data_IF_345115765862
#
_entry.id   IF_345115765862
#
_cell.length_a   1.000
_cell.length_b   1.000
_cell.length_c   1.000
_cell.angle_alpha   90.00
_cell.angle_beta   90.00
_cell.angle_gamma   90.00
#
_symmetry.space_group_name_H-M   'P 1'
#
loop_
_entity.id
_entity.type
_entity.pdbx_description
1 polymer ?
#
# COMPACT_ATOMS: atom_id res chain seq x y z
N UNK A 1 23.08 -6.44 12.44
CA UNK A 1 22.33 -6.91 11.65
C UNK A 1 21.81 -7.94 12.14
N UNK A 2 20.07 -7.49 12.72
CA UNK A 2 19.39 -9.10 13.32
C UNK A 2 18.57 -9.61 12.38
N UNK A 3 18.96 -10.76 11.73
CA UNK A 3 18.10 -11.61 11.00
C UNK A 3 16.81 -11.43 12.03
N UNK A 4 15.69 -11.15 11.39
CA UNK A 4 14.24 -11.89 12.64
C UNK A 4 14.14 -13.03 12.27
N UNK A 5 14.84 -13.85 13.34
CA UNK A 5 14.54 -15.27 13.52
C UNK A 5 12.79 -16.04 13.35
N UNK A 6 12.04 -15.19 13.42
CA UNK A 6 10.59 -15.98 12.97
C UNK A 6 9.61 -15.00 12.10
N UNK A 7 10.32 -14.35 11.29
CA UNK A 7 9.64 -13.46 10.40
C UNK A 7 8.55 -12.30 10.83
N UNK A 8 8.88 -12.16 12.17
CA UNK A 8 7.59 -11.08 13.16
C UNK A 8 7.63 -10.11 12.79
N UNK A 9 6.24 -9.50 12.49
CA UNK A 9 6.05 -8.51 12.24
C UNK A 9 6.70 -7.25 12.68
N UNK A 10 6.94 -6.08 12.05
CA UNK A 10 7.17 -5.20 12.97
C UNK A 10 6.08 -4.42 12.94
N UNK A 11 5.48 -4.02 14.20
CA UNK A 11 4.71 -3.58 14.30
C UNK A 11 4.63 -2.17 13.48
N UNK A 12 5.16 -1.48 13.02
CA UNK A 12 5.24 0.05 12.32
C UNK A 12 3.67 -0.52 10.80
N UNK A 13 3.13 -0.04 11.75
CA UNK A 13 1.95 0.39 10.37
C UNK A 13 2.46 1.07 9.60
N UNK A 14 3.82 1.38 8.07
CA UNK A 14 3.58 2.11 7.68
C UNK A 14 2.36 2.94 6.75
N UNK A 15 2.17 3.88 7.20
CA UNK A 15 0.96 4.83 6.26
C UNK A 15 1.54 5.31 5.71
N UNK A 16 0.56 5.30 4.51
CA UNK A 16 1.20 6.74 2.99
C UNK A 16 -0.03 7.66 3.29
N UNK A 17 0.32 9.27 3.39
CA UNK A 17 -0.60 9.90 3.03
C UNK A 17 -1.26 9.73 2.03
N UNK A 18 -3.14 10.07 2.33
CA UNK A 18 -3.88 9.94 1.05
C UNK A 18 -4.05 11.00 -0.29
N UNK A 19 -3.08 11.95 0.11
CA UNK A 19 -2.42 12.78 -0.96
C UNK A 19 -1.82 11.60 -2.27
N UNK A 20 -0.58 10.82 -1.49
CA UNK A 20 -0.04 9.91 -2.09
C UNK A 20 -0.38 8.91 -2.74
N UNK A 21 -1.57 7.92 -1.98
CA UNK A 21 -2.18 7.32 -2.92
C UNK A 21 -3.50 7.42 -3.62
N UNK A 22 -3.76 8.73 -3.69
CA UNK A 22 -4.81 9.39 -4.52
C UNK A 22 -3.77 9.81 -5.76
N UNK A 23 -2.21 10.76 -5.61
CA UNK A 23 -1.32 10.87 -6.70
C UNK A 23 -1.06 9.54 -7.71
N UNK A 24 -0.60 8.44 -6.84
CA UNK A 24 -0.44 6.91 -7.49
C UNK A 24 -2.06 6.76 -8.53
N UNK A 25 -2.79 6.67 -7.83
CA UNK A 25 -4.21 6.49 -8.51
C UNK A 25 -4.50 6.93 -9.87
N UNK A 26 -3.68 8.63 -9.93
CA UNK A 26 -4.24 9.06 -11.05
C UNK A 26 -3.00 8.41 -12.07
N UNK A 27 -2.09 8.07 -11.78
CA UNK A 27 -1.29 7.22 -12.50
C UNK A 27 -1.67 5.97 -13.58
N UNK A 28 -2.57 5.53 -12.88
CA UNK A 28 -3.33 3.96 -12.95
C UNK A 28 -5.17 4.14 -13.88
N UNK A 29 -5.54 5.59 -13.39
CA UNK A 29 -6.53 5.66 -13.33
C UNK A 29 -7.12 7.26 -13.68
N UNK A 30 -6.87 7.83 -14.60
CA UNK A 30 -6.50 9.38 -15.02
C UNK A 30 -7.92 10.06 -14.44
N UNK A 31 -8.78 9.54 -14.84
CA UNK A 31 -10.55 10.10 -15.27
C UNK A 31 -11.64 9.21 -13.69
N UNK A 32 -10.92 8.57 -12.82
CA UNK A 32 -11.44 8.51 -12.10
C UNK A 32 -10.85 8.74 -10.91
N UNK A 33 -11.35 9.21 -9.55
CA UNK A 33 -11.13 9.38 -8.13
C UNK A 33 -11.78 8.10 -7.15
N UNK A 34 -10.67 8.17 -5.99
CA UNK A 34 -10.71 7.16 -4.92
C UNK A 34 -11.90 7.63 -4.31
N UNK A 35 -12.94 7.19 -3.94
CA UNK A 35 -14.28 6.69 -2.84
C UNK A 35 -13.61 6.52 -1.48
N UNK A 36 -12.87 5.40 -1.43
CA UNK A 36 -12.24 4.80 0.00
C UNK A 36 -11.12 4.29 -0.06
N UNK A 37 -10.39 4.31 0.70
CA UNK A 37 -9.04 3.22 1.14
C UNK A 37 -8.94 2.78 2.79
N UNK A 38 -8.41 1.94 2.40
CA UNK A 38 -8.23 0.91 3.75
C UNK A 38 -6.40 0.41 3.89
N UNK A 39 -5.62 0.37 5.01
CA UNK A 39 -4.86 0.02 5.14
C UNK A 39 -5.21 -1.45 5.67
N UNK A 40 -4.65 -2.62 4.66
CA UNK A 40 -4.76 -4.07 4.85
C UNK A 40 -3.31 -4.55 6.13
N UNK A 41 -3.16 -5.48 6.66
CA UNK A 41 -2.75 -5.85 7.26
C UNK A 41 -1.25 -6.68 5.98
N UNK A 42 -0.75 -6.06 5.72
CA UNK A 42 0.19 -7.08 4.93
C UNK A 42 1.74 -7.73 5.49
N UNK A 43 2.69 -8.43 4.89
CA UNK A 43 3.72 -8.73 5.01
C UNK A 43 4.81 -8.02 5.53
N UNK A 44 5.84 -8.23 5.82
CA UNK A 44 6.75 -7.77 5.99
C UNK A 44 7.65 -6.77 5.30
N UNK A 45 7.59 -7.02 3.53
CA UNK A 45 8.36 -5.81 2.47
C UNK A 45 7.32 -5.44 1.59
N UNK A 46 5.72 -5.57 2.22
CA UNK A 46 4.67 -5.07 1.19
C UNK A 46 4.11 -3.64 2.20
N UNK A 47 3.38 -3.05 1.68
CA UNK A 47 2.15 -2.26 2.29
C UNK A 47 1.35 -2.13 1.28
N UNK A 48 0.14 -3.11 1.39
CA UNK A 48 -1.31 -3.47 0.60
C UNK A 48 -2.21 -2.25 1.54
N UNK A 49 -2.76 -1.43 -0.03
CA UNK A 49 -3.93 -0.69 0.89
C UNK A 49 -5.22 -0.88 -0.19
N UNK A 50 -6.41 -1.49 0.68
CA UNK A 50 -7.83 -1.71 -0.11
C UNK A 50 -7.95 -0.34 -0.73
N UNK A 51 -8.67 -0.52 -2.14
CA UNK A 51 -9.27 0.75 -2.47
C UNK A 51 -10.56 0.37 -2.87
N UNK A 52 -11.15 1.64 -2.99
CA UNK A 52 -12.37 1.55 -3.41
C UNK A 52 -12.32 3.17 -4.82
N UNK A 53 -12.38 2.35 -5.65
CA UNK A 53 -12.51 3.34 -7.08
C UNK A 53 -13.69 3.88 -7.60
N UNK A 54 -14.16 5.22 -7.99
CA UNK A 54 -15.35 5.85 -8.52
C UNK A 54 -15.81 4.52 -9.91
N UNK A 55 -17.17 4.45 -9.82
CA UNK A 55 -17.05 3.24 -11.12
C UNK A 55 -16.61 2.41 -11.63
N UNK A 56 -15.74 1.48 -10.19
CA UNK A 56 -15.31 0.21 -10.25
C UNK A 56 -16.39 -0.81 -9.84
N UNK A 57 -16.21 -1.54 -10.12
CA UNK A 57 -17.19 -2.91 -9.30
C UNK A 57 -16.79 -3.60 -8.54
N UNK A 58 -15.55 -3.89 -8.61
CA UNK A 58 -14.63 -4.73 -7.16
C UNK A 58 -13.48 -3.18 -6.50
N UNK A 59 -13.72 -3.54 -5.21
CA UNK A 59 -12.13 -3.14 -4.70
C UNK A 59 -11.35 -3.46 -5.19
N UNK A 60 -9.74 -2.69 -5.34
CA UNK A 60 -8.75 -2.45 -5.78
C UNK A 60 -7.69 -3.37 -4.83
N UNK A 61 -6.46 -3.82 -4.88
CA UNK A 61 -5.54 -3.74 -4.18
C UNK A 61 -4.60 -2.73 -4.69
N UNK A 62 -3.97 -1.96 -3.74
CA UNK A 62 -2.60 -1.30 -4.23
C UNK A 62 -1.65 -1.86 -3.32
N UNK A 63 -0.67 -2.18 -4.30
CA UNK A 63 0.44 -2.81 -3.44
C UNK A 63 1.59 -2.15 -3.34
N UNK A 64 2.65 -1.58 -2.69
CA UNK A 64 3.39 -0.50 -2.76
C UNK A 64 4.67 -1.51 -2.30
N UNK A 65 5.51 -1.75 -2.99
CA UNK A 65 6.79 -2.59 -2.54
C UNK A 65 7.50 -1.54 -1.52
N UNK A 66 7.93 -2.27 -0.06
CA UNK A 66 9.23 -1.31 0.51
C UNK A 66 10.28 -1.78 0.56
N UNK A 67 10.92 -1.15 -0.12
CA UNK A 67 12.55 -1.92 -0.85
C UNK A 67 13.59 -0.52 0.85
N UNK A 68 13.93 -1.28 1.14
CA UNK A 68 15.18 -0.24 2.11
C UNK A 68 16.04 -0.15 1.07
N UNK A 69 16.42 1.35 0.52
CA UNK A 69 17.43 1.44 -0.23
C UNK A 69 18.50 1.16 -0.31
N UNK A 70 19.03 0.61 1.37
CA UNK A 70 20.36 0.50 1.50
C UNK A 70 20.40 -1.06 1.60
N UNK A 71 19.43 -2.29 0.89
CA UNK A 71 18.99 -3.34 0.73
C UNK A 71 20.16 -3.66 -0.57
N UNK A 72 21.28 -4.76 -0.40
CA UNK A 72 21.67 -4.78 -1.62
C UNK A 72 21.07 -5.78 -2.26
#
# INVERSE_FOLDING_TARGET
MTFKHDWEKAEEQLSLPESTISSMLKLAFPNKKLAAYSIIAGGCANLNVQIIVENENSPLILRVYLRDKDAA
#
